data_IF_567613032331
#
_entry.id   IF_567613032331
#
_cell.length_a   1.000
_cell.length_b   1.000
_cell.length_c   1.000
_cell.angle_alpha   90.00
_cell.angle_beta   90.00
_cell.angle_gamma   90.00
#
_symmetry.space_group_name_H-M   'P 1'
#
loop_
_entity.id
_entity.type
_entity.pdbx_description
1 polymer ?
#
# COMPACT_ATOMS: atom_id res chain seq x y z
N UNK A 1 -0.16 62.37 -20.08
CA UNK A 1 1.19 62.26 -19.24
C UNK A 1 0.67 61.19 -18.49
N UNK A 2 0.78 59.64 -18.91
CA UNK A 2 1.79 58.41 -18.48
C UNK A 2 1.87 58.29 -17.05
N UNK A 3 1.73 57.75 -16.25
CA UNK A 3 1.79 56.01 -16.84
C UNK A 3 1.34 55.19 -15.67
N UNK A 4 1.21 53.88 -15.26
CA UNK A 4 1.16 52.54 -14.94
C UNK A 4 1.18 52.98 -13.20
N UNK A 5 0.91 51.83 -12.36
CA UNK A 5 1.30 50.39 -12.43
C UNK A 5 0.04 49.67 -11.02
N UNK A 6 -0.57 48.84 -11.30
CA UNK A 6 -0.64 47.65 -12.12
C UNK A 6 -1.45 46.56 -11.72
N UNK A 7 -2.15 45.60 -12.65
CA UNK A 7 -2.54 44.24 -12.42
C UNK A 7 -1.14 43.26 -12.00
N UNK A 8 -0.57 43.98 -11.00
CA UNK A 8 0.72 42.90 -10.62
C UNK A 8 0.07 41.85 -9.54
N UNK A 9 -0.52 42.00 -8.55
CA UNK A 9 -0.77 41.34 -7.37
C UNK A 9 -1.81 40.11 -7.64
N UNK A 10 -2.17 39.70 -9.23
CA UNK A 10 -2.70 38.94 -8.95
C UNK A 10 -2.13 37.21 -9.67
N UNK A 11 -0.36 37.59 -10.72
CA UNK A 11 -0.03 37.30 -11.46
C UNK A 11 1.11 36.27 -10.34
N UNK A 12 1.51 36.85 -9.06
CA UNK A 12 2.18 36.25 -8.51
C UNK A 12 1.82 34.85 -7.65
N UNK A 13 0.53 34.94 -7.38
CA UNK A 13 -0.17 33.48 -6.76
C UNK A 13 -0.07 32.98 -8.32
N UNK A 14 -0.68 32.81 -9.48
CA UNK A 14 -0.55 31.92 -10.22
C UNK A 14 0.66 31.40 -10.75
N UNK A 15 1.83 31.79 -11.11
CA UNK A 15 2.95 31.71 -11.45
C UNK A 15 4.01 30.53 -9.87
N UNK A 16 3.52 31.23 -9.29
CA UNK A 16 4.20 30.27 -7.72
C UNK A 16 3.55 29.12 -7.82
N UNK A 17 2.29 28.46 -8.81
CA UNK A 17 1.99 27.47 -8.63
C UNK A 17 2.32 26.72 -9.71
N UNK A 18 2.77 27.36 -10.59
CA UNK A 18 3.57 26.78 -12.12
C UNK A 18 4.82 26.15 -11.58
N UNK A 19 5.41 26.65 -10.49
CA UNK A 19 6.83 25.69 -9.92
C UNK A 19 6.58 25.17 -8.55
N UNK A 20 4.97 24.39 -8.34
CA UNK A 20 5.18 22.95 -7.67
C UNK A 20 4.72 22.18 -8.82
N UNK A 21 5.93 21.29 -9.24
CA UNK A 21 5.59 20.33 -9.75
C UNK A 21 4.94 19.65 -8.58
N UNK A 22 3.50 19.39 -8.46
CA UNK A 22 2.88 18.61 -7.94
C UNK A 22 3.19 17.12 -8.27
N UNK A 23 4.24 16.21 -7.10
CA UNK A 23 4.44 15.36 -7.53
C UNK A 23 3.48 14.87 -8.50
N UNK A 24 3.92 13.90 -9.46
CA UNK A 24 2.44 13.55 -10.52
C UNK A 24 1.46 12.52 -9.51
N UNK A 25 0.58 12.75 -8.82
CA UNK A 25 -0.33 12.13 -8.68
C UNK A 25 -0.36 10.80 -8.70
N UNK A 26 0.55 9.86 -7.59
CA UNK A 26 1.24 8.93 -8.01
C UNK A 26 -0.29 7.96 -8.39
N UNK A 27 -0.56 7.16 -9.77
CA UNK A 27 -1.56 6.28 -9.93
C UNK A 27 -1.69 5.33 -8.78
N UNK A 28 -2.68 5.18 -8.55
CA UNK A 28 -2.86 3.92 -7.64
C UNK A 28 -3.09 2.66 -8.31
N UNK A 29 -2.81 2.00 -7.72
CA UNK A 29 -2.75 0.25 -8.16
C UNK A 29 -3.70 -0.64 -7.21
N UNK A 30 -4.59 -0.72 -7.60
CA UNK A 30 -5.70 -2.19 -6.82
C UNK A 30 -4.85 -3.28 -6.99
N UNK A 31 -3.54 -3.87 -5.89
CA UNK A 31 -2.80 -4.99 -5.60
C UNK A 31 -3.67 -6.02 -4.52
N UNK A 32 -4.25 -6.76 -5.14
CA UNK A 32 -4.88 -8.09 -4.68
C UNK A 32 -3.66 -9.25 -3.96
N UNK A 33 -3.63 -9.37 -2.78
CA UNK A 33 -2.50 -10.05 -2.49
C UNK A 33 -3.95 -11.72 -2.18
N UNK A 34 -3.29 -12.68 -2.36
CA UNK A 34 -3.70 -13.75 -1.92
C UNK A 34 -3.08 -15.00 -0.98
N UNK A 35 -3.52 -15.63 -0.23
CA UNK A 35 -2.52 -16.35 0.56
C UNK A 35 -3.94 -17.81 0.74
N UNK A 36 -3.29 -18.95 0.48
CA UNK A 36 -4.48 -20.43 0.94
C UNK A 36 -3.30 -21.21 2.00
N UNK A 37 -3.85 -21.02 3.65
CA UNK A 37 -3.56 -21.44 4.14
C UNK A 37 -4.56 -21.37 5.75
N UNK A 38 -4.27 -22.68 5.87
CA UNK A 38 -5.33 -23.23 6.88
C UNK A 38 -4.62 -22.55 8.77
N UNK A 39 -5.23 -21.93 9.12
CA UNK A 39 -5.05 -21.56 10.72
C UNK A 39 -5.62 -22.09 11.53
N UNK A 40 -5.18 -21.68 13.41
CA UNK A 40 -6.31 -22.25 14.09
C UNK A 40 -7.24 -21.70 14.40
N UNK A 41 -8.14 -21.87 15.41
CA UNK A 41 -9.17 -20.76 15.72
C UNK A 41 -8.99 -19.56 16.64
N UNK A 42 -9.05 -18.35 15.96
CA UNK A 42 -8.62 -16.69 16.32
C UNK A 42 -7.35 -16.22 15.85
N UNK A 43 -7.29 -16.96 14.62
CA UNK A 43 -5.82 -16.60 14.42
C UNK A 43 -6.21 -16.33 12.84
N UNK A 44 -5.45 -15.49 12.21
CA UNK A 44 -5.13 -15.24 10.57
C UNK A 44 -3.96 -14.75 10.12
N UNK A 45 -4.09 -13.09 9.14
CA UNK A 45 -3.03 -12.82 8.37
C UNK A 45 -3.42 -12.01 8.39
N UNK A 46 -2.49 -10.66 8.47
CA UNK A 46 -1.92 -9.25 7.61
C UNK A 46 -0.67 -9.79 6.71
N UNK A 47 -1.08 -8.22 5.93
CA UNK A 47 0.29 -8.05 4.75
C UNK A 47 0.72 -7.02 5.29
N UNK A 48 2.02 -6.95 5.90
CA UNK A 48 2.81 -6.11 6.36
C UNK A 48 3.90 -5.49 5.37
N UNK A 49 4.24 -4.23 5.31
CA UNK A 49 5.53 -4.23 4.25
C UNK A 49 6.16 -2.94 4.56
N UNK A 50 7.10 -2.12 3.77
CA UNK A 50 7.65 -0.92 3.80
C UNK A 50 7.07 0.20 3.38
N UNK A 51 5.43 0.27 2.95
CA UNK A 51 4.95 1.70 3.14
C UNK A 51 3.54 1.70 3.66
N UNK A 52 3.17 2.97 3.60
CA UNK A 52 2.32 3.16 4.53
C UNK A 52 0.79 2.31 4.09
N UNK A 53 0.60 1.89 3.31
CA UNK A 53 -0.47 1.00 3.04
C UNK A 53 -0.40 -0.29 3.52
N UNK A 54 0.72 -0.72 3.80
CA UNK A 54 1.12 -1.83 3.88
C UNK A 54 1.52 -1.68 5.73
N UNK A 55 1.46 -0.39 6.67
CA UNK A 55 1.38 -0.24 7.68
C UNK A 55 3.20 -0.30 8.09
N UNK A 56 3.88 0.44 7.25
CA UNK A 56 5.63 0.29 7.51
C UNK A 56 6.26 -0.43 8.57
N UNK A 57 5.88 -1.87 8.08
CA UNK A 57 6.69 -2.81 8.71
C UNK A 57 6.14 -3.33 10.59
N UNK A 58 5.06 -1.98 10.74
CA UNK A 58 3.91 -2.20 11.93
C UNK A 58 2.87 -3.42 11.61
N UNK A 59 2.46 -4.13 12.43
CA UNK A 59 1.92 -5.41 12.23
C UNK A 59 0.42 -4.97 12.65
N UNK A 60 0.06 -3.82 13.33
CA UNK A 60 -0.85 -3.61 13.73
C UNK A 60 -1.82 -2.67 12.73
N UNK A 61 -0.89 -1.56 12.05
CA UNK A 61 -1.49 -0.77 10.96
C UNK A 61 -1.25 -1.48 9.68
N UNK A 62 -0.72 -3.13 9.60
CA UNK A 62 -0.69 -3.59 8.40
C UNK A 62 -1.98 -4.07 7.95
N UNK A 63 -2.08 -4.39 6.90
CA UNK A 63 -3.20 -4.44 5.85
C UNK A 63 -3.84 -5.65 6.20
N UNK A 64 -5.35 -6.17 6.93
CA UNK A 64 -5.76 -6.88 7.27
C UNK A 64 -6.32 -8.02 6.28
N UNK A 65 -5.95 -9.41 6.27
CA UNK A 65 -6.88 -9.84 5.39
C UNK A 65 -8.16 -10.77 5.93
N UNK A 66 -8.98 -10.77 4.66
CA UNK A 66 -10.39 -11.86 5.12
C UNK A 66 -10.09 -12.80 4.50
N UNK A 67 -11.13 -13.73 5.29
CA UNK A 67 -10.85 -15.46 4.38
C UNK A 67 -12.38 -15.34 3.44
N UNK A 68 -12.17 -15.77 2.26
CA UNK A 68 -13.02 -15.66 0.87
C UNK A 68 -13.42 -17.18 0.34
N UNK A 69 -13.28 -18.09 1.58
CA UNK A 69 -13.40 -19.16 1.66
C UNK A 69 -13.50 -20.05 2.71
N UNK A 70 -12.77 -20.95 2.58
CA UNK A 70 -12.21 -21.98 3.28
C UNK A 70 -10.97 -21.85 3.91
N UNK A 71 -10.30 -21.56 2.76
CA UNK A 71 -8.77 -21.61 3.39
C UNK A 71 -8.39 -20.28 2.92
N UNK A 72 -9.13 -19.14 1.96
CA UNK A 72 -8.18 -18.51 1.17
C UNK A 72 -8.63 -17.00 1.68
N UNK A 73 -7.26 -16.31 1.88
CA UNK A 73 -7.05 -15.15 2.57
C UNK A 73 -6.85 -14.04 1.90
N UNK A 74 -7.89 -13.22 1.69
CA UNK A 74 -7.77 -11.99 0.37
C UNK A 74 -7.09 -10.92 0.97
N UNK A 75 -6.72 -9.62 0.59
CA UNK A 75 -7.08 -8.26 0.86
C UNK A 75 -6.74 -7.53 -0.44
N UNK A 76 -6.94 -6.44 -0.76
CA UNK A 76 -6.99 -5.59 -1.75
C UNK A 76 -6.63 -4.09 -1.51
N UNK A 77 -5.25 -3.80 -1.47
CA UNK A 77 -4.60 -2.80 -1.59
C UNK A 77 -4.16 -1.61 -2.65
N UNK A 78 -4.64 -0.37 -2.38
CA UNK A 78 -3.78 0.10 -3.16
C UNK A 78 -2.22 0.53 -2.99
N UNK A 79 -1.95 0.47 -4.14
CA UNK A 79 -0.34 0.78 -3.58
C UNK A 79 0.03 1.78 -5.43
N UNK A 80 1.40 2.47 -4.97
CA UNK A 80 1.95 3.47 -5.79
C UNK A 80 2.15 2.50 -7.05
N UNK A 81 2.01 3.30 -8.05
CA UNK A 81 2.20 2.61 -9.42
C UNK A 81 3.75 2.90 -9.40
N UNK A 82 4.22 1.85 -10.50
CA UNK A 82 5.67 1.69 -10.87
C UNK A 82 6.63 1.67 -9.58
N UNK A 83 6.13 0.99 -8.67
CA UNK A 83 7.09 1.37 -7.62
C UNK A 83 7.31 0.15 -7.03
N UNK A 84 8.72 -0.27 -6.01
CA UNK A 84 9.04 -1.38 -5.28
C UNK A 84 8.79 -1.53 -4.12
N UNK A 85 7.86 -2.20 -3.67
CA UNK A 85 7.38 -2.90 -2.58
C UNK A 85 7.89 -3.82 -1.89
N UNK A 86 8.26 -3.91 -0.32
CA UNK A 86 8.60 -4.87 0.10
C UNK A 86 7.63 -5.49 1.35
N UNK A 87 7.71 -6.88 1.10
CA UNK A 87 6.28 -6.83 2.26
C UNK A 87 6.34 -8.60 2.78
N UNK A 88 5.82 -8.86 3.70
CA UNK A 88 5.42 -10.05 4.19
C UNK A 88 4.26 -10.65 4.94
N UNK A 89 3.66 -11.69 4.32
CA UNK A 89 2.24 -12.08 5.20
C UNK A 89 2.88 -12.44 6.77
N UNK A 90 2.14 -12.29 7.59
CA UNK A 90 2.00 -12.43 9.11
C UNK A 90 1.11 -12.75 9.83
N UNK A 91 1.30 -14.25 10.48
CA UNK A 91 0.04 -14.59 11.39
C UNK A 91 0.24 -14.28 12.74
N UNK A 92 -0.86 -13.65 12.78
CA UNK A 92 -1.42 -12.84 13.95
C UNK A 92 -2.72 -13.83 14.83
N UNK A 93 -2.94 -13.20 16.02
CA UNK A 93 -4.38 -13.44 16.44
C UNK A 93 -5.13 -12.24 16.08
N UNK A 94 -6.20 -12.85 15.76
CA UNK A 94 -7.20 -12.04 14.39
C UNK A 94 -7.93 -10.90 15.22
N UNK A 95 -7.65 -10.54 16.59
CA UNK A 95 -8.35 -9.53 17.62
C UNK A 95 -7.54 -8.70 18.11
N UNK A 96 -6.43 -9.44 18.58
CA UNK A 96 -5.69 -8.18 19.11
C UNK A 96 -4.06 -7.55 17.93
N UNK A 97 -4.61 -8.71 16.85
CA UNK A 97 -2.96 -8.42 16.19
C UNK A 97 -1.94 -8.62 16.61
N UNK A 98 -1.69 -9.48 17.62
CA UNK A 98 -0.39 -9.77 18.13
C UNK A 98 -0.02 -10.86 17.26
N UNK A 99 1.53 -10.54 16.97
CA UNK A 99 2.22 -11.29 16.30
C UNK A 99 2.37 -12.85 16.62
N UNK A 100 1.99 -13.67 15.73
CA UNK A 100 1.99 -14.86 15.62
C UNK A 100 3.57 -15.73 15.34
N UNK A 101 3.74 -14.63 13.87
CA UNK A 101 4.58 -15.58 12.84
C UNK A 101 4.62 -14.46 11.80
N UNK A 102 5.78 -14.27 11.70
CA UNK A 102 6.18 -13.42 10.21
C UNK A 102 6.50 -14.83 9.20
N UNK A 103 6.53 -14.71 7.60
CA UNK A 103 6.82 -15.60 6.86
C UNK A 103 8.69 -15.26 6.40
N UNK A 104 9.22 -16.53 6.99
CA UNK A 104 10.27 -17.36 7.58
C UNK A 104 11.42 -16.48 6.05
N UNK A 105 12.78 -16.35 6.19
CA UNK A 105 13.58 -15.95 5.34
C UNK A 105 13.54 -14.66 4.93
N UNK A 106 13.91 -14.15 3.32
CA UNK A 106 13.93 -12.69 3.11
C UNK A 106 12.47 -12.45 2.67
N UNK A 107 12.21 -10.56 2.93
CA UNK A 107 11.45 -9.98 2.21
C UNK A 107 10.93 -10.53 1.08
N UNK A 108 9.62 -10.20 0.64
CA UNK A 108 9.12 -10.78 -0.64
C UNK A 108 9.16 -9.38 -1.52
N UNK A 109 9.36 -9.41 -2.67
CA UNK A 109 9.26 -7.93 -3.45
C UNK A 109 8.15 -7.88 -4.11
N UNK A 110 7.37 -6.83 -4.20
CA UNK A 110 6.54 -6.39 -5.23
C UNK A 110 6.80 -5.67 -6.24
N UNK A 111 7.31 -5.69 -7.65
CA UNK A 111 7.12 -4.64 -8.76
C UNK A 111 6.12 -4.25 -9.23
N UNK A 112 5.34 -3.07 -8.64
CA UNK A 112 3.76 -2.61 -8.90
C UNK A 112 4.18 -2.13 -10.53
N UNK A 113 3.54 -2.77 -10.98
CA UNK A 113 3.15 -2.34 -12.49
C UNK A 113 2.69 -0.74 -12.75
N UNK A 114 2.33 0.04 -13.94
CA UNK A 114 2.05 0.89 -13.84
C UNK A 114 0.99 1.36 -14.11
N UNK A 115 -0.18 0.39 -14.06
CA UNK A 115 -1.88 0.53 -14.79
C UNK A 115 -2.17 -0.89 -14.09
N UNK A 116 -3.86 -1.02 -14.42
CA UNK A 116 -4.47 -2.60 -14.04
C UNK A 116 -4.31 -2.70 -12.71
N UNK A 117 -5.81 -3.49 -12.45
CA UNK A 117 -5.76 -4.46 -11.42
C UNK A 117 -4.29 -5.29 -11.28
N UNK A 118 -3.86 -5.83 -10.02
CA UNK A 118 -2.74 -7.06 -10.27
C UNK A 118 -3.31 -8.28 -8.88
N UNK A 119 -3.19 -9.37 -9.35
CA UNK A 119 -3.09 -10.67 -8.44
C UNK A 119 -2.05 -11.01 -7.88
N UNK A 120 -1.46 -11.22 -6.79
CA UNK A 120 -0.45 -11.77 -6.06
C UNK A 120 -0.55 -12.73 -5.16
N UNK A 121 0.05 -13.80 -5.63
CA UNK A 121 -0.41 -14.88 -4.86
C UNK A 121 1.16 -14.86 -4.02
N UNK A 122 0.38 -15.53 -2.37
CA UNK A 122 1.53 -15.72 -1.03
C UNK A 122 1.77 -16.96 -1.15
N UNK A 123 2.97 -17.87 -0.99
CA UNK A 123 2.88 -19.08 -0.32
C UNK A 123 3.11 -18.80 1.02
N UNK A 124 2.68 -19.62 1.99
CA UNK A 124 3.66 -19.82 3.40
C UNK A 124 3.49 -21.58 3.47
N UNK A 125 5.05 -21.33 4.17
CA UNK A 125 5.27 -22.87 3.78
C UNK A 125 4.58 -23.62 5.00
#
# INVERSE_FOLDING_TARGET
MASGNSAIAILLAAVLAILVIAPAESEAVNVTFQLQKLVEFGQGFVIAGNVPQLGNWDPAQAAFMTVTGDRDWSVTVDLVAASRVEYKPVKIVYNTRQVLEWLPGNNLVLNVPSKGPIYVAVSFP
#
